data_IF_492645243215
#
_entry.id   IF_492645243215
#
_cell.length_a   1.000
_cell.length_b   1.000
_cell.length_c   1.000
_cell.angle_alpha   90.00
_cell.angle_beta   90.00
_cell.angle_gamma   90.00
#
_symmetry.space_group_name_H-M   'P 1'
#
loop_
_entity.id
_entity.type
_entity.pdbx_description
1 polymer ?
#
# COMPACT_ATOMS: atom_id res chain seq x y z
N UNK A 1 -2.26 2.98 -4.42
CA UNK A 1 -0.96 2.24 -5.39
C UNK A 1 -0.69 2.98 -6.47
N UNK A 2 -1.76 3.94 -7.09
CA UNK A 2 -0.91 4.47 -8.45
C UNK A 2 -0.23 5.87 -7.73
N UNK A 3 -0.49 6.52 -6.77
CA UNK A 3 0.55 7.61 -6.14
C UNK A 3 1.38 7.61 -5.47
N UNK A 4 1.59 6.27 -5.01
CA UNK A 4 2.76 5.97 -4.26
C UNK A 4 3.57 5.25 -5.08
N UNK A 5 3.33 5.07 -6.40
CA UNK A 5 4.22 4.70 -7.58
C UNK A 5 5.21 6.17 -8.02
N UNK A 6 4.38 6.68 -8.17
CA UNK A 6 4.67 8.13 -8.92
C UNK A 6 5.15 9.05 -8.38
N UNK A 7 5.48 8.95 -6.95
CA UNK A 7 6.38 9.82 -5.81
C UNK A 7 7.73 9.23 -6.05
N UNK A 8 7.51 7.95 -6.16
CA UNK A 8 9.54 6.54 -6.03
C UNK A 8 9.61 7.07 -7.08
N UNK A 9 9.14 7.06 -8.38
CA UNK A 9 9.89 6.80 -9.70
C UNK A 9 10.48 8.20 -10.25
N UNK A 10 10.11 9.58 -9.42
CA UNK A 10 10.71 10.88 -9.66
C UNK A 10 11.99 10.78 -9.47
N UNK A 11 12.77 10.16 -8.44
CA UNK A 11 14.48 9.90 -8.41
C UNK A 11 14.85 8.84 -9.27
N UNK A 12 14.53 8.23 -9.55
CA UNK A 12 14.96 6.48 -10.71
C UNK A 12 14.65 6.98 -12.00
N UNK A 13 13.52 7.63 -12.51
CA UNK A 13 13.25 8.16 -13.43
C UNK A 13 14.65 9.37 -14.08
N UNK A 14 14.90 10.68 -12.76
CA UNK A 14 15.66 11.15 -12.96
C UNK A 14 17.21 10.94 -13.36
N UNK A 15 17.62 9.98 -12.63
CA UNK A 15 18.73 8.97 -12.90
C UNK A 15 19.10 8.41 -14.21
N UNK A 16 18.01 7.67 -14.41
CA UNK A 16 17.83 7.27 -16.04
C UNK A 16 17.77 8.30 -16.93
N UNK A 17 17.23 9.45 -16.85
CA UNK A 17 17.47 10.40 -17.86
C UNK A 17 18.63 10.87 -17.85
N UNK A 18 19.44 11.13 -16.91
CA UNK A 18 20.91 11.17 -16.95
C UNK A 18 21.81 9.91 -17.61
N UNK A 19 21.74 8.82 -17.28
CA UNK A 19 21.99 7.86 -18.22
C UNK A 19 22.22 8.02 -19.67
N UNK A 20 20.99 8.77 -20.06
CA UNK A 20 20.78 9.11 -21.32
C UNK A 20 21.42 10.00 -22.13
N UNK A 21 21.52 10.66 -21.14
CA UNK A 21 22.19 12.44 -21.51
C UNK A 21 23.50 11.79 -21.36
N UNK A 22 23.95 11.21 -20.69
CA UNK A 22 25.60 11.08 -21.23
C UNK A 22 25.81 9.81 -21.99
N UNK A 23 24.67 8.98 -21.97
CA UNK A 23 25.23 8.42 -23.53
C UNK A 23 24.76 9.23 -24.74
N UNK A 24 23.95 9.57 -25.21
CA UNK A 24 24.18 10.71 -25.83
C UNK A 24 25.60 11.58 -26.55
N UNK A 25 25.62 12.49 -25.39
CA UNK A 25 26.88 13.45 -25.29
C UNK A 25 28.14 12.55 -25.95
N UNK A 26 28.16 10.98 -25.06
CA UNK A 26 29.33 10.30 -25.81
C UNK A 26 29.04 9.88 -27.29
N UNK A 27 27.83 9.43 -27.78
CA UNK A 27 27.64 9.37 -29.05
C UNK A 27 28.07 9.88 -29.54
N UNK A 28 27.52 11.66 -29.58
CA UNK A 28 28.28 12.76 -30.39
C UNK A 28 29.86 12.99 -30.36
N UNK A 29 30.56 12.51 -29.54
CA UNK A 29 32.02 12.51 -29.00
C UNK A 29 32.55 11.56 -29.09
N UNK A 30 32.04 10.33 -29.79
CA UNK A 30 32.56 9.05 -30.36
C UNK A 30 32.00 9.28 -31.90
N UNK A 31 31.37 10.30 -32.36
CA UNK A 31 31.27 10.37 -33.93
C UNK A 31 32.15 11.70 -34.36
N UNK A 32 32.83 12.40 -33.56
CA UNK A 32 33.70 13.65 -33.53
C UNK A 32 35.04 12.76 -33.39
N UNK A 33 35.70 11.84 -32.77
CA UNK A 33 36.70 10.87 -32.56
C UNK A 33 36.97 9.88 -33.32
N UNK A 34 35.48 8.87 -34.20
CA UNK A 34 36.08 7.90 -34.67
C UNK A 34 34.91 7.88 -36.02
N UNK A 35 34.57 8.92 -36.44
CA UNK A 35 33.68 8.70 -37.58
C UNK A 35 34.52 8.64 -38.96
N UNK A 36 34.31 7.49 -40.12
CA UNK A 36 34.67 7.16 -41.29
C UNK A 36 36.18 6.20 -40.60
N UNK A 37 36.15 5.85 -39.80
CA UNK A 37 37.65 4.87 -39.41
C UNK A 37 36.79 3.22 -39.03
N UNK A 38 36.06 3.24 -38.53
CA UNK A 38 35.98 1.64 -39.04
C UNK A 38 35.15 1.37 -40.09
N UNK A 39 35.26 1.56 -41.31
CA UNK A 39 35.00 1.13 -42.58
C UNK A 39 36.16 0.62 -43.24
N UNK A 40 36.19 -0.56 -43.70
CA UNK A 40 37.27 -1.49 -43.98
C UNK A 40 36.89 -2.20 -45.08
N UNK A 41 37.60 -2.59 -45.42
CA UNK A 41 38.21 -3.20 -46.92
C UNK A 41 36.91 -4.54 -47.12
N UNK A 42 36.63 -5.22 -46.06
CA UNK A 42 35.43 -5.81 -45.90
C UNK A 42 34.13 -5.80 -45.91
N UNK A 43 34.16 -4.73 -45.51
CA UNK A 43 32.85 -3.98 -45.33
C UNK A 43 32.54 -3.15 -44.12
N UNK A 44 31.79 -2.40 -43.53
CA UNK A 44 31.18 -1.86 -42.29
C UNK A 44 30.91 -2.90 -41.05
N UNK A 45 31.93 -3.01 -40.04
CA UNK A 45 31.44 -3.33 -38.75
C UNK A 45 30.39 -2.95 -38.26
N UNK A 46 29.75 -3.94 -37.42
CA UNK A 46 28.07 -3.67 -36.87
C UNK A 46 27.82 -2.48 -35.75
N UNK A 47 29.21 -2.34 -34.95
CA UNK A 47 29.57 -1.22 -33.91
C UNK A 47 30.30 -0.13 -34.34
N UNK A 48 29.75 0.71 -34.97
CA UNK A 48 30.72 1.84 -35.79
C UNK A 48 29.97 2.95 -35.14
N UNK A 49 31.05 3.92 -35.45
CA UNK A 49 30.53 5.72 -34.64
C UNK A 49 29.75 5.97 -35.92
N UNK A 50 29.81 5.93 -37.50
CA UNK A 50 29.36 6.56 -38.51
C UNK A 50 28.30 7.40 -38.69
N UNK A 51 27.43 7.01 -37.65
CA UNK A 51 25.96 7.58 -37.87
C UNK A 51 25.21 7.13 -36.52
N UNK A 52 24.30 8.42 -36.18
CA UNK A 52 24.16 8.76 -34.88
C UNK A 52 23.41 7.26 -34.33
N UNK A 53 22.42 6.50 -34.77
CA UNK A 53 21.76 5.72 -34.17
C UNK A 53 22.24 4.45 -34.17
N UNK A 54 23.49 4.01 -34.75
CA UNK A 54 24.49 2.93 -34.51
C UNK A 54 25.34 3.20 -33.79
N UNK A 55 25.88 4.75 -33.53
CA UNK A 55 26.95 5.01 -32.49
C UNK A 55 26.75 5.27 -31.06
N UNK A 56 24.89 5.39 -31.03
CA UNK A 56 23.95 5.02 -29.47
C UNK A 56 23.80 3.86 -29.06
N UNK A 57 23.60 2.64 -30.59
CA UNK A 57 23.45 1.06 -30.29
C UNK A 57 24.51 0.95 -29.41
N UNK A 58 26.15 0.87 -30.17
CA UNK A 58 27.01 0.62 -30.13
C UNK A 58 27.46 1.26 -28.42
N UNK A 59 26.90 2.39 -27.90
CA UNK A 59 27.38 2.66 -26.83
C UNK A 59 26.46 1.94 -25.86
N UNK A 60 25.19 0.99 -26.22
CA UNK A 60 24.17 0.86 -25.12
C UNK A 60 24.59 -0.87 -25.25
N UNK A 61 25.05 -1.00 -26.14
CA UNK A 61 25.72 -2.66 -25.86
C UNK A 61 27.24 -2.48 -25.58
N UNK A 62 27.73 -1.54 -24.86
CA UNK A 62 28.94 -1.51 -24.24
C UNK A 62 28.19 -1.65 -23.09
N UNK A 63 27.35 -0.65 -22.43
CA UNK A 63 26.75 -0.37 -20.93
C UNK A 63 26.08 -1.73 -20.40
N UNK A 64 25.45 -2.63 -21.77
CA UNK A 64 25.00 -3.91 -21.14
C UNK A 64 26.16 -5.10 -20.97
N UNK A 65 27.07 -4.38 -21.18
CA UNK A 65 28.05 -5.31 -20.97
C UNK A 65 28.44 -6.28 -22.03
N UNK A 66 27.75 -6.21 -23.11
CA UNK A 66 27.70 -7.35 -24.21
C UNK A 66 28.92 -7.05 -25.31
N UNK A 67 29.96 -7.85 -25.34
CA UNK A 67 30.41 -7.83 -26.51
C UNK A 67 31.61 -6.37 -26.46
N UNK A 68 31.49 -5.23 -24.99
CA UNK A 68 32.56 -3.92 -25.20
C UNK A 68 33.75 -4.04 -25.16
N UNK A 69 34.09 -5.02 -25.79
CA UNK A 69 35.84 -5.54 -25.74
C UNK A 69 36.11 -5.25 -27.02
N UNK A 70 35.34 -5.34 -28.58
CA UNK A 70 35.00 -5.46 -29.35
C UNK A 70 35.60 -3.90 -30.32
N UNK A 71 34.54 -3.14 -30.07
CA UNK A 71 34.57 -2.12 -30.96
C UNK A 71 36.25 -1.14 -30.11
N UNK A 72 36.34 -1.52 -28.83
CA UNK A 72 37.36 -0.82 -27.70
C UNK A 72 38.40 -1.40 -28.91
N UNK A 73 39.06 -2.58 -29.25
CA UNK A 73 40.10 -2.87 -29.94
C UNK A 73 39.88 -2.70 -30.91
N UNK A 74 38.72 -2.69 -31.78
CA UNK A 74 38.89 -1.89 -33.40
C UNK A 74 39.46 -0.94 -33.23
N UNK A 75 38.67 0.00 -31.96
CA UNK A 75 39.29 1.14 -32.01
C UNK A 75 40.81 1.73 -32.25
N UNK A 76 41.24 0.71 -31.05
CA UNK A 76 42.55 0.75 -30.87
C UNK A 76 43.61 0.17 -32.07
N UNK A 77 43.20 0.04 -33.04
CA UNK A 77 43.57 -0.70 -34.43
C UNK A 77 43.61 0.42 -35.33
N UNK A 78 42.54 1.12 -34.92
CA UNK A 78 42.65 2.04 -36.21
C UNK A 78 42.71 3.39 -36.27
N UNK A 79 42.65 3.65 -34.88
CA UNK A 79 42.94 4.81 -34.10
C UNK A 79 44.30 5.29 -33.24
N UNK A 80 44.65 4.48 -32.65
CA UNK A 80 45.43 4.33 -31.53
C UNK A 80 45.07 3.79 -30.38
N UNK A 81 46.15 3.52 -29.60
CA UNK A 81 45.86 3.47 -28.23
C UNK A 81 45.15 4.13 -26.87
N UNK A 82 45.23 5.34 -27.83
CA UNK A 82 44.23 6.51 -27.07
C UNK A 82 42.60 6.33 -26.99
N UNK A 83 42.64 5.94 -28.02
CA UNK A 83 41.20 5.52 -27.98
C UNK A 83 40.51 4.78 -27.00
N UNK A 84 41.12 3.87 -26.53
CA UNK A 84 41.17 2.91 -25.30
C UNK A 84 40.88 3.97 -23.81
N UNK A 85 41.21 4.78 -24.06
CA UNK A 85 41.11 5.97 -22.84
C UNK A 85 39.26 6.34 -23.07
N UNK A 86 38.99 6.59 -24.18
CA UNK A 86 37.75 7.42 -24.70
C UNK A 86 36.74 6.21 -23.66
N UNK A 87 36.79 4.74 -23.95
CA UNK A 87 35.87 3.78 -24.24
C UNK A 87 35.80 3.40 -22.29
N UNK A 88 37.31 3.66 -21.47
CA UNK A 88 37.45 3.51 -20.31
C UNK A 88 36.78 4.19 -19.42
N UNK A 89 36.78 5.83 -19.68
CA UNK A 89 36.47 6.81 -18.94
C UNK A 89 34.59 6.99 -19.30
N UNK A 90 34.05 5.95 -20.21
CA UNK A 90 32.69 6.49 -20.57
C UNK A 90 32.22 5.28 -19.27
N UNK A 91 32.89 3.84 -19.61
CA UNK A 91 32.58 2.89 -18.78
C UNK A 91 32.45 2.70 -17.45
N UNK A 92 33.83 3.67 -16.42
CA UNK A 92 33.55 4.31 -15.45
C UNK A 92 32.44 5.37 -14.81
N UNK A 93 32.36 6.37 -15.90
CA UNK A 93 31.26 6.65 -15.47
C UNK A 93 29.44 6.55 -15.74
N UNK A 94 29.47 5.38 -16.44
CA UNK A 94 28.23 5.12 -16.66
C UNK A 94 28.27 3.61 -15.26
N UNK A 95 29.04 3.56 -14.98
CA UNK A 95 28.99 2.22 -14.00
C UNK A 95 28.90 2.95 -12.36
N UNK A 96 29.52 4.06 -12.61
CA UNK A 96 29.33 4.82 -11.69
C UNK A 96 27.30 5.38 -11.29
N UNK A 97 27.43 6.22 -12.02
CA UNK A 97 25.89 5.75 -12.56
C UNK A 97 24.64 5.14 -12.09
N UNK A 98 24.89 3.60 -12.81
CA UNK A 98 24.30 2.56 -12.66
C UNK A 98 24.23 1.95 -10.82
N UNK A 99 25.24 1.86 -10.24
CA UNK A 99 25.49 1.82 -9.04
C UNK A 99 25.00 2.83 -8.00
N UNK A 100 24.72 3.84 -8.94
CA UNK A 100 23.67 4.98 -7.64
C UNK A 100 22.41 4.69 -8.32
N UNK A 101 22.13 4.36 -9.16
CA UNK A 101 21.04 3.65 -9.43
C UNK A 101 20.12 2.16 -8.75
N UNK A 102 21.20 1.41 -8.67
CA UNK A 102 21.12 -0.08 -7.99
C UNK A 102 20.88 0.34 -6.66
N UNK A 103 21.75 1.52 -5.63
CA UNK A 103 21.59 2.15 -4.47
C UNK A 103 20.38 2.84 -3.98
N UNK A 104 20.00 3.77 -5.03
CA UNK A 104 18.29 4.27 -5.01
C UNK A 104 17.01 3.01 -5.18
N UNK A 105 17.42 2.24 -5.64
CA UNK A 105 16.25 0.98 -6.17
C UNK A 105 16.35 -0.05 -4.60
N UNK A 106 17.62 -0.06 -3.69
CA UNK A 106 17.91 -0.62 -3.23
C UNK A 106 17.61 0.31 -0.98
N UNK A 107 17.63 1.11 -1.22
CA UNK A 107 17.38 1.93 -0.59
C UNK A 107 15.84 2.71 -0.30
N UNK A 108 15.05 2.42 -1.23
CA UNK A 108 13.52 2.74 -1.65
C UNK A 108 12.92 1.26 -0.85
N UNK A 109 13.57 -0.09 -1.12
CA UNK A 109 12.80 -1.25 -1.06
C UNK A 109 13.20 -1.01 0.56
N UNK A 110 14.47 -0.57 1.57
CA UNK A 110 14.00 -0.67 2.74
C UNK A 110 13.52 0.44 3.36
N UNK A 111 13.25 1.72 2.63
CA UNK A 111 11.91 2.59 3.65
C UNK A 111 10.80 2.05 3.27
N UNK A 112 10.54 2.07 2.24
CA UNK A 112 9.00 1.13 2.09
C UNK A 112 8.82 -0.28 3.00
N UNK A 113 9.34 -1.24 3.79
CA UNK A 113 9.44 -1.98 4.88
C UNK A 113 9.00 -0.71 5.95
N UNK A 114 10.16 0.45 6.41
CA UNK A 114 10.13 0.45 7.76
C UNK A 114 8.70 1.79 7.65
N UNK A 115 8.14 2.07 6.27
CA UNK A 115 7.28 2.90 6.07
C UNK A 115 5.83 2.21 6.40
N UNK A 116 5.83 0.97 6.24
CA UNK A 116 4.53 0.34 6.29
C UNK A 116 4.21 0.10 7.73
N UNK A 117 5.12 -0.43 8.78
CA UNK A 117 5.29 -0.83 10.02
C UNK A 117 5.01 0.46 10.84
N UNK A 118 5.60 1.50 10.36
CA UNK A 118 5.05 3.30 10.74
C UNK A 118 3.60 3.48 10.50
N UNK A 119 3.18 2.83 9.46
CA UNK A 119 1.94 3.48 9.08
C UNK A 119 0.40 2.55 10.05
N UNK A 120 0.84 1.59 10.12
CA UNK A 120 0.49 0.72 10.98
C UNK A 120 0.12 1.29 13.05
N UNK A 121 1.18 1.44 13.20
CA UNK A 121 1.55 2.04 14.29
C UNK A 121 0.60 2.97 14.40
N UNK A 122 0.38 4.07 13.56
CA UNK A 122 -0.35 5.75 13.55
C UNK A 122 -1.62 5.37 13.63
N UNK A 123 -2.58 4.28 12.47
CA UNK A 123 -3.39 3.68 12.78
C UNK A 123 -4.03 3.17 13.89
N UNK A 124 -2.99 2.26 14.47
CA UNK A 124 -3.08 1.14 15.78
C UNK A 124 -3.81 3.00 16.80
N UNK A 125 -3.10 3.72 17.39
CA UNK A 125 -2.74 4.57 18.10
C UNK A 125 -4.66 5.86 17.28
N UNK A 126 -4.86 6.13 15.95
CA UNK A 126 -5.74 6.84 15.60
C UNK A 126 -6.75 6.08 15.86
N UNK A 127 -7.10 4.99 15.54
CA UNK A 127 -8.26 3.86 16.42
C UNK A 127 -8.59 4.26 17.51
N UNK A 128 -7.49 3.48 18.52
CA UNK A 128 -7.70 3.80 19.64
C UNK A 128 -8.04 4.86 20.55
N UNK A 129 -7.99 5.81 19.78
CA UNK A 129 -8.46 7.50 20.45
C UNK A 129 -9.98 7.45 19.45
N UNK A 130 -10.49 7.19 18.52
CA UNK A 130 -11.41 7.40 18.24
C UNK A 130 -12.12 6.29 19.35
N UNK A 131 -12.25 5.25 19.52
CA UNK A 131 -12.95 4.54 20.09
C UNK A 131 -12.98 4.93 21.38
N UNK A 132 -12.46 5.61 21.82
CA UNK A 132 -12.38 6.02 23.59
C UNK A 132 -13.21 7.51 23.71
N UNK A 133 -13.47 8.36 21.82
CA UNK A 133 -14.34 9.48 21.99
C UNK A 133 -15.65 8.59 21.75
N UNK A 134 -15.83 7.94 21.35
CA UNK A 134 -17.14 7.09 20.70
C UNK A 134 -17.72 6.71 22.35
N UNK A 135 -17.02 5.98 22.97
CA UNK A 135 -17.10 5.58 24.61
C UNK A 135 -17.65 6.76 25.34
N UNK A 136 -16.43 7.63 25.33
CA UNK A 136 -17.50 9.13 26.06
C UNK A 136 -18.72 9.47 25.60
N UNK A 137 -18.65 9.72 24.37
CA UNK A 137 -20.23 10.47 23.92
C UNK A 137 -21.22 9.13 24.32
N UNK A 138 -21.09 7.86 24.34
CA UNK A 138 -22.16 7.38 24.75
C UNK A 138 -22.69 7.19 26.62
N UNK A 139 -21.51 7.54 26.63
CA UNK A 139 -21.48 7.93 28.68
C UNK A 139 -22.09 9.32 28.61
N UNK A 140 -21.81 10.36 27.69
CA UNK A 140 -22.97 11.60 28.04
C UNK A 140 -24.34 11.27 27.35
N UNK A 141 -24.36 10.48 26.56
CA UNK A 141 -25.78 10.39 25.89
C UNK A 141 -26.20 9.25 26.80
N UNK A 142 -26.18 8.46 27.67
CA UNK A 142 -26.61 7.78 29.17
C UNK A 142 -26.93 8.77 30.38
N UNK A 143 -25.74 9.86 30.60
CA UNK A 143 -26.66 10.68 31.20
C UNK A 143 -27.35 12.23 30.52
N UNK A 144 -27.52 12.50 29.24
CA UNK A 144 -28.66 12.90 29.12
C UNK A 144 -30.45 12.46 29.14
N UNK A 145 -29.92 11.05 28.68
CA UNK A 145 -31.03 10.31 28.14
C UNK A 145 -31.62 9.96 30.07
N UNK A 146 -30.80 10.02 31.22
CA UNK A 146 -31.00 9.86 32.39
C UNK A 146 -31.52 11.06 32.67
N UNK A 147 -31.33 12.49 32.11
CA UNK A 147 -32.24 13.73 32.75
C UNK A 147 -33.35 13.58 32.15
N UNK A 148 -33.55 13.18 30.78
CA UNK A 148 -34.74 12.88 30.14
C UNK A 148 -35.86 12.52 31.15
N UNK A 149 -35.58 10.67 30.97
CA UNK A 149 -36.14 10.65 31.74
C UNK A 149 -36.77 11.05 33.10
N UNK A 150 -35.44 11.48 33.80
CA UNK A 150 -36.13 12.26 35.06
C UNK A 150 -36.75 13.39 35.21
N UNK A 151 -37.14 14.03 34.13
CA UNK A 151 -38.23 15.40 33.38
C UNK A 151 -39.03 14.75 33.22
N UNK A 152 -39.09 13.98 33.05
CA UNK A 152 -40.56 13.15 32.27
C UNK A 152 -41.37 12.40 33.49
N UNK A 153 -40.44 11.71 34.76
CA UNK A 153 -40.93 11.45 35.38
C UNK A 153 -41.85 12.15 36.71
N UNK A 154 -40.87 13.27 36.78
CA UNK A 154 -41.30 14.58 37.56
C UNK A 154 -42.50 14.90 37.02
N UNK A 155 -42.52 15.23 35.68
CA UNK A 155 -43.83 15.60 35.10
C UNK A 155 -44.81 14.93 35.03
N UNK A 156 -44.70 13.86 34.76
CA UNK A 156 -45.50 12.38 34.92
C UNK A 156 -46.39 12.49 36.63
N UNK A 157 -45.54 12.83 37.40
CA UNK A 157 -45.56 12.82 39.11
C UNK A 157 -46.53 14.21 39.11
N UNK A 158 -46.45 15.17 39.07
CA UNK A 158 -47.39 16.56 39.03
C UNK A 158 -48.16 16.49 38.02
N UNK A 159 -48.11 15.73 37.05
CA UNK A 159 -49.61 15.68 35.61
C UNK A 159 -50.39 14.51 37.08
N UNK A 160 -49.69 13.38 37.62
CA UNK A 160 -50.40 12.83 38.76
C UNK A 160 -51.01 13.13 39.64
N UNK A 161 -50.49 14.06 40.44
CA UNK A 161 -50.75 15.00 41.58
C UNK A 161 -52.24 15.89 41.36
N UNK A 162 -52.17 16.54 40.13
CA UNK A 162 -53.17 16.80 39.51
C UNK A 162 -54.39 16.08 39.33
N UNK A 163 -54.33 15.19 38.51
CA UNK A 163 -55.55 13.81 38.30
C UNK A 163 -56.06 13.19 39.81
N UNK A 164 -55.20 12.99 40.55
CA UNK A 164 -55.37 12.95 41.46
C UNK A 164 -56.66 13.87 42.66
N UNK A 165 -56.70 14.99 42.12
CA UNK A 165 -57.70 15.63 42.86
C UNK A 165 -59.17 16.30 41.70
N UNK A 166 -59.23 14.73 40.49
CA UNK A 166 -60.45 14.76 40.02
C UNK A 166 -61.18 13.20 39.89
N UNK A 167 -60.52 12.59 41.09
CA UNK A 167 -61.90 11.57 41.05
C UNK A 167 -62.03 10.61 42.55
N UNK A 168 -63.15 11.08 43.36
CA UNK A 168 -63.75 10.10 44.41
C UNK A 168 -64.52 9.78 44.03
N UNK A 169 -65.14 8.77 43.48
CA UNK A 169 -66.30 7.80 43.75
C UNK A 169 -66.25 6.32 42.63
N UNK A 170 -66.76 5.49 42.79
CA UNK A 170 -67.34 4.28 43.68
C UNK A 170 -66.16 3.12 43.38
N UNK A 171 -66.61 2.17 44.76
CA UNK A 171 -66.82 0.87 44.48
C UNK A 171 -67.01 -0.20 43.52
N UNK A 172 -66.00 -1.42 43.48
CA UNK A 172 -67.01 -2.69 43.90
C UNK A 172 -65.60 -3.80 44.42
N UNK A 173 -65.81 -4.38 44.91
CA UNK A 173 -65.66 -5.93 46.04
C UNK A 173 -65.96 -7.07 44.98
N UNK A 174 -64.71 -8.03 45.05
CA UNK A 174 -64.63 -9.02 45.24
C UNK A 174 -63.63 -9.93 43.55
N UNK A 175 -62.50 -11.10 44.34
CA UNK A 175 -62.45 -12.54 43.76
C UNK A 175 -62.21 -12.91 42.63
N UNK A 176 -61.60 -13.32 41.85
CA UNK A 176 -61.51 -14.41 40.66
C UNK A 176 -59.80 -15.21 41.44
N UNK A 177 -59.44 -16.25 41.79
CA UNK A 177 -58.47 -16.70 41.96
C UNK A 177 -58.34 -18.04 40.36
N UNK A 178 -57.51 -17.52 39.58
CA UNK A 178 -57.41 -18.43 38.23
C UNK A 178 -56.65 -18.30 37.31
N UNK A 179 -55.26 -19.10 37.79
CA UNK A 179 -54.78 -19.58 36.39
C UNK A 179 -53.88 -18.27 35.69
N UNK A 180 -53.03 -19.80 34.85
CA UNK A 180 -51.43 -19.19 34.98
C UNK A 180 -50.70 -17.83 34.51
N UNK A 181 -49.51 -18.19 34.87
CA UNK A 181 -48.57 -18.93 34.71
C UNK A 181 -47.92 -19.28 33.30
N UNK A 182 -46.51 -19.46 32.99
CA UNK A 182 -46.03 -19.35 31.16
C UNK A 182 -46.51 -18.89 30.14
N UNK A 183 -45.97 -17.18 30.41
CA UNK A 183 -45.07 -16.55 29.52
C UNK A 183 -44.05 -15.93 29.51
N UNK A 184 -43.32 -16.53 30.36
CA UNK A 184 -41.92 -15.32 30.40
C UNK A 184 -40.65 -16.69 30.12
N UNK A 185 -41.18 -17.82 29.99
CA UNK A 185 -39.92 -18.75 30.16
C UNK A 185 -39.58 -19.64 28.40
N UNK A 186 -40.43 -18.76 27.64
CA UNK A 186 -40.36 -19.54 26.87
C UNK A 186 -38.99 -19.03 25.13
N UNK A 187 -38.79 -17.95 25.51
CA UNK A 187 -38.00 -17.32 24.40
C UNK A 187 -36.22 -17.36 25.02
N UNK A 188 -35.91 -17.57 25.95
CA UNK A 188 -34.43 -17.92 26.25
C UNK A 188 -34.35 -19.59 26.00
N UNK A 189 -35.32 -20.43 25.80
CA UNK A 189 -35.15 -21.99 25.33
C UNK A 189 -35.08 -21.65 23.80
N UNK A 190 -35.78 -21.11 23.21
CA UNK A 190 -35.61 -21.48 21.61
C UNK A 190 -34.36 -20.97 20.60
N UNK A 191 -33.30 -19.75 21.64
CA UNK A 191 -32.25 -19.19 20.90
C UNK A 191 -30.87 -20.03 21.43
N UNK A 192 -31.25 -20.59 22.65
CA UNK A 192 -29.77 -21.66 23.10
C UNK A 192 -30.60 -23.19 22.30
N UNK A 193 -31.60 -23.19 21.35
CA UNK A 193 -31.27 -24.38 20.70
C UNK A 193 -30.97 -24.51 18.98
N UNK A 194 -31.03 -23.51 18.90
CA UNK A 194 -30.38 -22.44 17.43
C UNK A 194 -29.22 -22.15 17.60
N UNK A 195 -28.63 -21.93 18.36
CA UNK A 195 -27.17 -21.62 18.83
C UNK A 195 -26.09 -23.24 18.96
N UNK A 196 -27.16 -24.12 20.03
CA UNK A 196 -26.22 -25.66 19.44
C UNK A 196 -26.05 -26.21 18.39
N UNK A 197 -27.62 -25.99 17.56
CA UNK A 197 -27.06 -26.84 15.94
C UNK A 197 -26.59 -26.36 15.38
N UNK A 198 -25.95 -24.94 15.28
CA UNK A 198 -25.08 -24.14 13.98
C UNK A 198 -23.35 -24.29 14.92
N UNK A 199 -23.35 -24.66 16.39
CA UNK A 199 -22.25 -24.68 17.05
C UNK A 199 -22.04 -26.43 16.45
N UNK A 200 -22.60 -27.18 16.46
CA UNK A 200 -22.95 -28.91 16.30
C UNK A 200 -21.80 -29.31 14.70
N UNK A 201 -22.99 -28.35 14.04
CA UNK A 201 -22.16 -28.32 12.20
C UNK A 201 -21.01 -28.37 11.73
N UNK A 202 -20.16 -27.06 12.89
CA UNK A 202 -18.51 -27.54 12.49
C UNK A 202 -17.33 -28.31 12.40
N UNK A 203 -18.11 -29.11 13.81
CA UNK A 203 -17.13 -30.35 13.97
C UNK A 203 -17.55 -31.35 12.68
N UNK A 204 -18.59 -31.41 12.42
CA UNK A 204 -18.70 -32.57 11.98
C UNK A 204 -17.98 -32.29 10.08
N UNK A 205 -17.88 -31.29 10.32
CA UNK A 205 -17.05 -30.84 8.57
C UNK A 205 -15.53 -30.86 8.48
N UNK A 206 -15.04 -30.07 9.53
CA UNK A 206 -13.45 -30.87 9.95
C UNK A 206 -13.44 -31.70 10.25
N UNK A 207 -14.01 -32.87 10.41
CA UNK A 207 -13.35 -34.27 10.37
C UNK A 207 -13.26 -35.32 9.63
N UNK A 208 -13.71 -34.86 8.14
CA UNK A 208 -13.78 -35.48 7.22
C UNK A 208 -12.61 -35.53 6.04
N UNK A 209 -11.45 -34.26 6.44
CA UNK A 209 -10.38 -33.57 5.80
C UNK A 209 -9.54 -34.12 6.40
N UNK A 210 -9.09 -34.74 7.48
CA UNK A 210 -7.81 -35.26 8.45
C UNK A 210 -7.99 -37.25 8.33
N UNK A 211 -8.77 -37.88 7.09
CA UNK A 211 -8.62 -38.75 6.93
C UNK A 211 -8.24 -39.68 5.64
N UNK A 212 -7.44 -38.21 5.11
CA UNK A 212 -7.16 -38.76 3.64
C UNK A 212 -5.92 -38.77 3.11
#
# INVERSE_FOLDING_TARGET
LTMCAENTVDPVSSLFSIILAVMVIFAIVGQMLFRGRFTGALGTDRMHFDDFPTSVLTLFVIITNDNWVNPMYESIDKVGWASAIYFICYYIIVVWFLMSLFVSMFVQNFLLSEQDIIVLASLQDTLAARFFLMAKQKEKERKNKRQDDMSDDFTLDFLRSMSFSASHRVHRKSRQIGQRGTRFAFATNALMRIWAQVVGFSKAIGLSLISK
#
